data_IF_315432518279
#
_entry.id   IF_315432518279
#
_cell.length_a   1.000
_cell.length_b   1.000
_cell.length_c   1.000
_cell.angle_alpha   90.00
_cell.angle_beta   90.00
_cell.angle_gamma   90.00
#
_symmetry.space_group_name_H-M   'P 1'
#
loop_
_entity.id
_entity.type
_entity.pdbx_description
1 polymer ?
#
# COMPACT_ATOMS: atom_id res chain seq x y z
N UNK A 1 -56.61 -5.99 -2.25
CA UNK A 1 -55.75 -4.92 -1.59
C UNK A 1 -54.75 -4.93 -1.05
N UNK A 2 -53.58 -5.58 -0.94
CA UNK A 2 -52.10 -5.68 -0.17
C UNK A 2 -51.53 -4.74 -0.58
N UNK A 3 -50.46 -4.15 0.47
CA UNK A 3 -49.77 -3.35 0.04
C UNK A 3 -48.41 -3.49 1.07
N UNK A 4 -47.23 -4.22 0.63
CA UNK A 4 -46.01 -4.70 1.09
C UNK A 4 -45.72 -3.67 1.25
N UNK A 5 -45.26 -3.19 2.59
CA UNK A 5 -44.13 -2.25 3.26
C UNK A 5 -43.04 -2.92 3.97
N UNK A 6 -42.54 -3.79 2.83
CA UNK A 6 -41.45 -4.57 3.87
C UNK A 6 -39.85 -3.31 2.63
N UNK A 7 -39.49 -2.42 3.32
CA UNK A 7 -38.69 -1.08 3.39
C UNK A 7 -37.15 -1.96 3.77
N UNK A 8 -36.70 -2.66 2.68
CA UNK A 8 -35.16 -3.44 2.84
C UNK A 8 -34.23 -2.82 4.04
N UNK A 9 -34.29 -3.21 5.20
CA UNK A 9 -33.04 -2.56 6.43
C UNK A 9 -31.80 -2.51 5.45
N UNK A 10 -31.36 -1.82 4.68
CA UNK A 10 -30.12 -1.34 4.41
C UNK A 10 -28.80 -1.61 5.38
N UNK A 11 -28.53 -3.12 5.16
CA UNK A 11 -27.77 -3.97 5.66
C UNK A 11 -26.06 -3.19 4.94
N UNK A 12 -26.07 -2.42 5.89
CA UNK A 12 -24.27 -1.76 5.73
C UNK A 12 -23.70 -2.34 6.28
N UNK A 13 -22.81 -3.91 5.83
CA UNK A 13 -21.58 -4.77 6.53
C UNK A 13 -20.90 -3.67 6.75
N UNK A 14 -20.39 -3.26 7.87
CA UNK A 14 -19.27 -2.70 8.25
C UNK A 14 -18.14 -3.27 8.50
N UNK A 15 -17.52 -3.21 7.10
CA UNK A 15 -16.45 -4.54 7.02
C UNK A 15 -15.51 -3.81 8.36
N UNK A 16 -15.00 -3.73 9.06
CA UNK A 16 -14.38 -3.70 10.52
C UNK A 16 -13.12 -4.42 9.05
N UNK A 17 -12.48 -3.54 8.80
CA UNK A 17 -11.01 -3.04 8.10
C UNK A 17 -9.68 -3.25 9.67
N UNK A 18 -9.75 -4.75 9.60
CA UNK A 18 -8.31 -5.34 10.68
C UNK A 18 -7.29 -4.54 10.19
N UNK A 19 -7.19 -3.30 10.58
CA UNK A 19 -5.64 -2.46 10.36
C UNK A 19 -4.77 -3.78 10.76
N UNK A 20 -4.24 -4.20 9.44
CA UNK A 20 -2.53 -5.39 9.57
C UNK A 20 -1.55 -3.72 10.16
N UNK A 21 -1.93 -3.35 11.33
CA UNK A 21 -0.85 -2.32 12.40
C UNK A 21 0.22 -4.03 12.13
N UNK A 22 1.52 -3.44 11.46
CA UNK A 22 2.40 -4.12 11.58
C UNK A 22 3.35 -4.32 12.54
N UNK A 23 2.81 -5.18 13.34
CA UNK A 23 3.18 -5.72 14.57
C UNK A 23 4.78 -5.26 14.86
N UNK A 24 5.20 -5.79 14.12
CA UNK A 24 6.53 -5.98 14.12
C UNK A 24 7.37 -4.61 14.28
N UNK A 25 6.81 -3.24 12.66
CA UNK A 25 7.51 -2.34 12.77
C UNK A 25 7.10 -0.95 14.98
N UNK A 26 5.60 -1.35 14.87
CA UNK A 26 5.34 -0.88 16.06
C UNK A 26 6.03 -1.52 17.36
N UNK A 27 6.30 -2.62 17.66
CA UNK A 27 7.33 -3.43 18.40
C UNK A 27 8.81 -2.66 18.36
N UNK A 28 9.41 -2.49 17.07
CA UNK A 28 10.77 -2.00 16.63
C UNK A 28 11.10 -0.19 17.53
N UNK A 29 9.76 -0.20 17.14
CA UNK A 29 9.59 1.44 17.48
C UNK A 29 9.51 1.62 18.78
N UNK A 30 8.53 0.89 19.61
CA UNK A 30 8.46 0.81 21.03
C UNK A 30 9.83 0.18 21.64
N UNK A 31 10.02 -0.76 21.06
CA UNK A 31 11.62 -1.28 22.11
C UNK A 31 12.78 0.02 21.53
N UNK A 32 12.40 0.44 20.40
CA UNK A 32 13.40 1.66 20.47
C UNK A 32 13.26 3.06 21.25
N UNK A 33 11.69 3.33 21.55
CA UNK A 33 11.95 4.41 22.46
C UNK A 33 11.83 3.87 24.02
N UNK A 34 11.76 2.32 24.45
CA UNK A 34 11.69 1.77 25.28
C UNK A 34 13.42 2.02 25.80
N UNK A 35 14.23 1.32 24.62
CA UNK A 35 15.88 1.79 24.63
C UNK A 35 16.14 3.07 25.53
N UNK A 36 15.82 3.89 24.40
CA UNK A 36 16.19 5.38 24.82
C UNK A 36 15.66 5.61 26.42
N UNK A 37 14.31 5.57 26.91
CA UNK A 37 14.15 5.92 28.12
C UNK A 37 14.93 5.23 29.01
N UNK A 38 15.34 3.73 28.90
CA UNK A 38 15.95 3.25 29.94
C UNK A 38 17.21 3.47 29.74
N UNK A 39 18.08 3.71 28.89
CA UNK A 39 19.37 4.32 28.60
C UNK A 39 19.64 6.32 29.41
N UNK A 40 18.37 6.58 28.90
CA UNK A 40 18.43 8.03 29.98
C UNK A 40 18.41 7.93 31.86
N UNK A 41 17.43 6.72 32.19
CA UNK A 41 17.48 6.58 33.41
C UNK A 41 18.80 5.63 33.96
N UNK A 42 19.07 4.76 33.07
CA UNK A 42 20.56 4.04 33.48
C UNK A 42 22.04 5.26 33.54
N UNK A 43 21.89 6.35 32.63
CA UNK A 43 23.13 7.41 32.45
C UNK A 43 22.85 8.10 33.72
N UNK A 44 21.29 8.36 34.42
CA UNK A 44 21.04 9.28 35.06
C UNK A 44 21.67 8.70 36.54
N UNK A 45 21.39 6.98 36.74
CA UNK A 45 21.83 6.83 37.81
C UNK A 45 23.03 6.50 37.94
N UNK A 46 24.22 5.77 36.63
CA UNK A 46 25.35 6.46 36.64
C UNK A 46 25.98 7.41 37.22
N UNK A 47 25.21 8.82 36.88
CA UNK A 47 26.00 10.17 37.14
C UNK A 47 25.99 10.12 38.68
N UNK A 48 24.64 9.71 39.23
CA UNK A 48 24.30 10.14 40.41
C UNK A 48 25.73 8.91 41.41
N UNK A 49 25.83 8.07 41.18
CA UNK A 49 26.90 6.93 41.72
C UNK A 49 28.18 7.18 41.56
N UNK A 50 28.34 8.16 40.41
CA UNK A 50 29.77 8.53 40.29
C UNK A 50 29.79 9.71 41.29
N UNK A 51 29.05 10.77 40.91
CA UNK A 51 29.15 11.64 41.94
C UNK A 51 29.34 11.14 43.70
N UNK A 52 28.84 10.51 43.62
CA UNK A 52 28.71 9.89 45.00
C UNK A 52 29.90 9.72 45.43
N UNK A 53 30.57 9.00 44.42
CA UNK A 53 32.02 8.23 45.04
C UNK A 53 33.17 8.92 45.29
N UNK A 54 33.19 9.61 43.91
CA UNK A 54 34.48 10.92 43.62
C UNK A 54 33.75 12.00 44.44
N UNK A 55 32.92 12.22 45.00
CA UNK A 55 32.69 13.64 45.49
C UNK A 55 32.83 14.64 44.85
N UNK A 56 32.36 14.37 43.30
CA UNK A 56 31.94 15.60 42.40
C UNK A 56 31.22 16.92 43.00
N UNK A 57 31.88 17.44 43.38
CA UNK A 57 30.63 18.65 44.08
C UNK A 57 30.01 19.59 42.84
N UNK A 58 30.48 19.34 41.92
CA UNK A 58 29.29 19.92 40.16
C UNK A 58 28.57 19.32 39.79
N UNK A 59 27.69 19.83 39.49
CA UNK A 59 26.41 19.40 38.37
C UNK A 59 27.14 19.31 36.68
N UNK A 60 28.35 19.77 36.57
CA UNK A 60 28.98 19.81 35.61
C UNK A 60 28.84 17.85 34.57
N UNK A 61 29.05 17.01 35.91
CA UNK A 61 29.06 15.52 35.07
C UNK A 61 27.81 15.14 34.46
N UNK A 62 26.80 15.38 35.46
CA UNK A 62 25.20 15.45 34.87
C UNK A 62 24.74 16.24 33.94
N UNK A 63 25.31 16.99 34.01
CA UNK A 63 25.21 18.02 32.35
C UNK A 63 25.81 17.37 31.07
N UNK A 64 27.16 16.98 31.24
CA UNK A 64 27.64 16.48 29.88
C UNK A 64 27.37 15.07 29.38
N UNK A 65 26.75 14.01 30.78
CA UNK A 65 26.35 13.01 30.66
C UNK A 65 24.78 13.12 29.55
N UNK A 66 23.88 14.18 29.84
CA UNK A 66 23.00 14.29 29.46
C UNK A 66 22.83 15.52 28.04
N UNK A 67 23.93 16.02 27.78
CA UNK A 67 24.00 16.59 26.48
C UNK A 67 24.54 15.38 25.48
N UNK A 68 25.51 14.34 26.11
CA UNK A 68 26.07 13.32 25.28
C UNK A 68 24.84 12.03 24.93
N UNK A 69 23.70 11.82 25.56
CA UNK A 69 22.75 11.05 25.76
C UNK A 69 22.06 11.78 24.59
N UNK A 70 21.60 13.06 24.73
CA UNK A 70 20.79 13.54 23.68
C UNK A 70 21.40 13.73 22.39
N UNK A 71 22.78 13.95 22.14
CA UNK A 71 23.41 13.41 20.68
C UNK A 71 23.60 12.21 20.29
N UNK A 72 23.00 11.18 20.76
CA UNK A 72 23.12 10.20 21.07
C UNK A 72 21.75 9.46 19.69
N UNK A 73 20.68 10.24 20.77
CA UNK A 73 19.29 10.09 20.28
C UNK A 73 19.15 11.25 19.06
N UNK A 74 19.77 12.02 19.17
CA UNK A 74 19.35 12.67 17.69
C UNK A 74 20.18 11.76 16.59
N UNK A 75 21.37 11.52 16.95
CA UNK A 75 22.14 10.54 16.06
C UNK A 75 21.14 9.64 15.42
N UNK A 76 20.65 8.78 16.03
CA UNK A 76 19.70 7.29 16.00
C UNK A 76 18.43 7.99 15.23
N UNK A 77 17.85 9.20 15.51
CA UNK A 77 17.00 9.27 15.32
C UNK A 77 17.50 9.97 13.60
N UNK A 78 18.16 10.55 12.72
CA UNK A 78 18.39 10.89 11.97
C UNK A 78 19.01 9.17 11.46
N UNK A 79 19.97 8.17 11.74
CA UNK A 79 20.29 7.24 10.69
C UNK A 79 18.87 6.63 10.86
N UNK A 80 17.67 6.28 11.60
CA UNK A 80 16.41 5.10 11.05
C UNK A 80 15.75 6.36 10.35
N UNK A 81 15.54 7.76 10.28
CA UNK A 81 15.16 8.23 9.35
C UNK A 81 15.61 8.56 8.08
N UNK A 82 16.61 8.67 7.70
CA UNK A 82 17.66 8.42 6.15
C UNK A 82 17.42 6.84 5.84
N UNK A 83 17.08 5.74 7.07
CA UNK A 83 17.21 4.54 6.76
C UNK A 83 15.69 4.12 6.02
N UNK A 84 14.64 4.56 6.73
CA UNK A 84 13.20 4.26 6.53
C UNK A 84 12.67 5.34 5.74
N UNK A 85 12.81 6.96 5.49
CA UNK A 85 12.08 7.63 5.17
C UNK A 85 12.71 7.51 3.27
N UNK A 86 14.26 7.53 3.11
CA UNK A 86 14.61 7.37 2.08
C UNK A 86 13.55 6.96 0.98
N UNK A 87 13.57 5.25 1.50
CA UNK A 87 12.83 4.43 0.30
C UNK A 87 11.53 4.80 0.49
N UNK A 88 11.13 5.34 0.93
CA UNK A 88 9.61 5.42 0.93
C UNK A 88 9.12 6.92 0.58
N UNK A 89 10.32 7.83 0.11
CA UNK A 89 10.01 9.12 -0.55
C UNK A 89 10.05 8.10 -1.90
N UNK A 90 11.24 7.48 -2.42
CA UNK A 90 11.03 7.22 -3.41
C UNK A 90 10.12 6.18 -4.48
N UNK A 91 9.32 5.22 -3.50
CA UNK A 91 8.63 4.58 -3.58
C UNK A 91 6.63 5.86 -3.98
N UNK A 92 6.74 6.51 -2.99
CA UNK A 92 6.29 7.62 -3.03
C UNK A 92 5.91 8.20 -4.55
N UNK A 93 7.11 8.26 -4.92
CA UNK A 93 7.42 9.23 -6.03
C UNK A 93 7.46 8.01 -7.61
N UNK A 94 7.56 6.94 -7.33
CA UNK A 94 7.48 5.74 -8.50
C UNK A 94 5.61 5.51 -8.37
N UNK A 95 5.36 5.07 -7.55
CA UNK A 95 3.39 5.50 -7.30
C UNK A 95 2.77 6.41 -8.08
N UNK A 96 3.65 7.40 -7.75
CA UNK A 96 2.64 8.58 -8.23
C UNK A 96 2.91 8.52 -9.89
N UNK A 97 3.93 7.87 -10.35
CA UNK A 97 4.17 7.69 -12.24
C UNK A 97 2.97 6.67 -12.80
N UNK A 98 2.99 5.81 -11.43
CA UNK A 98 2.06 4.41 -11.57
C UNK A 98 0.69 4.93 -11.97
N UNK A 99 0.03 5.92 -10.74
CA UNK A 99 -1.37 6.51 -11.05
C UNK A 99 -1.50 7.42 -11.99
N UNK A 100 -0.74 8.41 -12.71
CA UNK A 100 -0.73 8.68 -14.12
C UNK A 100 -0.49 8.22 -15.05
N UNK A 101 -0.72 6.19 -15.20
CA UNK A 101 -1.09 5.78 -15.79
C UNK A 101 0.23 4.94 -16.65
N UNK A 102 1.06 4.75 -16.01
CA UNK A 102 2.65 4.43 -16.57
C UNK A 102 2.72 3.26 -15.84
N UNK A 103 1.89 2.22 -16.06
CA UNK A 103 2.17 0.99 -15.46
C UNK A 103 3.28 -0.34 -16.04
N UNK A 104 3.76 -0.30 -16.65
CA UNK A 104 4.79 -0.47 -16.97
C UNK A 104 6.05 -0.14 -16.18
N UNK A 105 5.75 0.73 -15.19
CA UNK A 105 7.01 0.54 -14.28
C UNK A 105 7.08 0.00 -13.44
N UNK A 106 8.33 -0.36 -13.09
CA UNK A 106 8.18 -1.25 -11.34
C UNK A 106 8.85 -0.47 -10.44
N UNK A 107 8.50 -0.17 -9.67
CA UNK A 107 9.43 0.13 -7.66
C UNK A 107 10.37 -0.84 -7.83
N UNK A 108 11.23 0.18 -7.51
CA UNK A 108 12.43 -0.13 -7.23
C UNK A 108 13.05 0.32 -5.92
N UNK A 109 14.23 -0.56 -5.48
CA UNK A 109 14.35 -0.22 -3.59
C UNK A 109 15.74 -1.22 -3.37
N UNK A 110 16.64 -0.28 -2.98
CA UNK A 110 18.11 -1.13 -2.97
C UNK A 110 18.25 -1.91 -2.39
N UNK A 111 18.93 -3.41 -2.36
CA UNK A 111 20.01 -4.12 -1.55
C UNK A 111 19.55 -4.03 -0.13
N UNK A 112 20.28 -2.95 0.44
CA UNK A 112 20.75 -2.06 1.50
C UNK A 112 19.51 -1.97 2.64
N UNK A 113 18.54 -1.64 1.81
CA UNK A 113 17.07 -0.75 2.32
C UNK A 113 16.94 -2.28 2.78
N UNK A 114 16.10 -1.67 3.90
CA UNK A 114 15.41 -2.49 5.07
C UNK A 114 14.38 -4.20 5.00
N UNK A 115 15.11 -4.77 4.70
CA UNK A 115 13.58 -6.51 4.33
C UNK A 115 12.37 -6.05 4.47
N UNK A 116 11.76 -5.51 5.31
CA UNK A 116 9.95 -5.29 5.25
C UNK A 116 9.87 -4.25 4.10
N UNK A 117 10.47 -2.88 3.97
CA UNK A 117 10.44 -2.39 2.71
C UNK A 117 10.36 -3.14 0.90
N UNK A 118 11.57 -3.99 1.15
CA UNK A 118 11.40 -4.61 0.04
C UNK A 118 10.66 -6.02 -0.17
N UNK A 119 10.22 -6.59 0.63
CA UNK A 119 9.06 -7.27 0.51
C UNK A 119 7.70 -6.19 0.14
N UNK A 120 7.27 -5.65 0.92
CA UNK A 120 6.38 -4.98 0.32
C UNK A 120 6.42 -4.31 -0.67
N UNK A 121 7.49 -3.74 -0.85
CA UNK A 121 7.75 -3.14 -2.79
C UNK A 121 7.49 -4.72 -3.69
N UNK A 122 7.91 -5.95 -3.66
CA UNK A 122 7.78 -6.87 -4.45
C UNK A 122 6.01 -7.35 -4.52
N UNK A 123 5.36 -7.08 -3.27
CA UNK A 123 3.91 -7.45 -3.42
C UNK A 123 3.06 -6.26 -3.74
N UNK A 124 3.99 -5.05 -3.85
CA UNK A 124 3.18 -3.67 -4.95
C UNK A 124 3.48 -4.22 -6.32
N UNK A 125 4.78 -4.53 -6.97
CA UNK A 125 5.31 -4.76 -7.93
C UNK A 125 4.15 -5.91 -8.77
N UNK A 126 3.75 -7.04 -7.72
CA UNK A 126 2.84 -8.32 -8.13
C UNK A 126 1.46 -7.53 -8.62
N UNK A 127 0.73 -6.79 -7.42
CA UNK A 127 -0.20 -5.97 -7.99
C UNK A 127 -0.52 -4.90 -8.93
N UNK A 128 0.76 -4.17 -9.35
CA UNK A 128 0.75 -3.57 -10.16
C UNK A 128 1.10 -4.24 -11.56
N UNK A 129 1.55 -5.36 -11.85
CA UNK A 129 1.80 -6.37 -12.89
C UNK A 129 0.09 -6.83 -13.01
N UNK A 130 -0.64 -7.37 -12.21
CA UNK A 130 -1.95 -7.99 -12.34
C UNK A 130 -2.67 -6.69 -12.60
N UNK A 131 -2.31 -5.89 -12.39
CA UNK A 131 -3.78 -4.33 -12.74
C UNK A 131 -2.67 -4.45 -14.05
N UNK A 132 -1.60 -4.04 -14.60
CA UNK A 132 -1.39 -3.96 -16.02
C UNK A 132 -1.91 -5.15 -17.19
N UNK A 133 -1.97 -6.64 -16.28
CA UNK A 133 -2.56 -7.37 -17.14
C UNK A 133 -4.15 -7.26 -17.20
N UNK A 134 -5.08 -7.06 -16.07
CA UNK A 134 -6.25 -6.71 -16.16
C UNK A 134 -6.55 -5.57 -17.34
N UNK A 135 -5.81 -4.29 -17.34
CA UNK A 135 -5.74 -3.52 -18.03
C UNK A 135 -6.04 -3.65 -19.46
N UNK A 136 -5.01 -4.73 -19.97
CA UNK A 136 -4.71 -5.23 -21.20
C UNK A 136 -5.79 -6.15 -21.24
N UNK A 137 -6.09 -6.84 -20.88
CA UNK A 137 -7.28 -7.64 -21.49
C UNK A 137 -8.53 -6.83 -21.59
N UNK A 138 -8.97 -5.69 -20.46
CA UNK A 138 -10.02 -4.76 -20.52
C UNK A 138 -9.65 -3.67 -22.09
N UNK A 139 -8.88 -3.95 -22.17
CA UNK A 139 -8.38 -3.12 -23.74
C UNK A 139 -8.83 -4.32 -24.85
N UNK A 140 -8.34 -5.31 -24.85
CA UNK A 140 -8.77 -6.59 -26.11
C UNK A 140 -9.97 -6.89 -25.72
N UNK A 141 -11.22 -6.95 -24.40
CA UNK A 141 -12.57 -7.08 -24.57
C UNK A 141 -12.94 -5.77 -25.60
N UNK A 142 -12.50 -4.59 -25.36
CA UNK A 142 -13.09 -3.42 -26.32
C UNK A 142 -12.96 -4.00 -27.22
N UNK A 143 -11.61 -3.55 -27.87
CA UNK A 143 -11.74 -4.18 -29.02
C UNK A 143 -12.28 -5.05 -29.77
N UNK A 144 -12.19 -6.39 -29.38
CA UNK A 144 -13.63 -7.20 -29.29
C UNK A 144 -15.13 -6.95 -29.87
N UNK A 145 -15.66 -6.22 -28.40
CA UNK A 145 -16.83 -5.56 -28.49
C UNK A 145 -16.93 -4.81 -30.06
N UNK A 146 -16.24 -3.99 -29.64
CA UNK A 146 -16.07 -2.75 -31.07
C UNK A 146 -16.43 -3.34 -32.25
N UNK A 147 -15.30 -4.48 -32.74
CA UNK A 147 -15.12 -5.46 -33.95
C UNK A 147 -16.70 -6.24 -33.77
N UNK A 148 -17.43 -6.51 -33.12
CA UNK A 148 -18.19 -7.25 -32.91
C UNK A 148 -19.53 -6.43 -33.36
N UNK A 149 -19.92 -5.28 -32.73
CA UNK A 149 -20.96 -4.39 -32.52
C UNK A 149 -20.80 -3.53 -34.37
N UNK A 150 -19.58 -3.17 -35.29
CA UNK A 150 -19.65 -3.03 -36.35
C UNK A 150 -19.80 -4.53 -37.06
N UNK A 151 -19.56 -5.24 -37.02
CA UNK A 151 -20.35 -6.48 -37.84
C UNK A 151 -21.63 -6.18 -37.52
N UNK A 152 -22.03 -6.72 -36.75
CA UNK A 152 -23.73 -6.15 -36.12
C UNK A 152 -24.47 -5.14 -37.31
N UNK A 153 -23.65 -4.23 -37.05
CA UNK A 153 -24.43 -2.58 -37.58
C UNK A 153 -24.36 -3.25 -39.08
N UNK A 154 -22.78 -3.70 -39.58
CA UNK A 154 -23.56 -3.92 -41.06
C UNK A 154 -24.44 -4.89 -41.67
N UNK A 155 -24.29 -6.24 -41.26
CA UNK A 155 -25.31 -6.98 -41.16
C UNK A 155 -26.47 -6.18 -40.72
N UNK A 156 -27.06 -5.44 -40.43
CA UNK A 156 -28.47 -4.69 -40.29
C UNK A 156 -28.39 -3.84 -41.08
N UNK A 157 -27.65 -3.40 -41.98
CA UNK A 157 -27.51 -2.49 -42.85
C UNK A 157 -27.55 -3.24 -44.28
N UNK A 158 -27.20 -4.20 -44.26
CA UNK A 158 -26.85 -5.33 -45.83
C UNK A 158 -28.32 -5.39 -46.28
N UNK A 159 -29.94 -5.13 -45.52
CA UNK A 159 -31.27 -5.46 -45.88
C UNK A 159 -31.74 -6.78 -45.70
N UNK A 160 -30.62 -8.11 -45.82
CA UNK A 160 -31.39 -8.98 -45.97
C UNK A 160 -30.53 -10.30 -44.65
N UNK A 161 -30.76 -10.19 -43.59
CA UNK A 161 -30.23 -10.63 -42.21
C UNK A 161 -31.55 -11.31 -41.43
N UNK A 162 -31.37 -12.94 -41.15
CA UNK A 162 -32.41 -13.55 -40.20
C UNK A 162 -32.38 -12.79 -38.51
N UNK A 163 -33.46 -11.70 -37.86
CA UNK A 163 -33.72 -11.46 -36.71
C UNK A 163 -32.96 -12.40 -35.71
N UNK A 164 -33.00 -13.17 -35.92
CA UNK A 164 -32.55 -14.84 -35.01
C UNK A 164 -31.02 -14.72 -35.12
N UNK A 165 -30.34 -14.50 -36.23
CA UNK A 165 -28.77 -14.49 -35.98
C UNK A 165 -28.24 -13.23 -35.32
N UNK A 166 -28.45 -11.94 -35.53
CA UNK A 166 -28.55 -10.81 -34.59
C UNK A 166 -28.79 -11.23 -33.24
N UNK A 167 -29.78 -12.07 -32.80
CA UNK A 167 -30.18 -12.00 -31.47
C UNK A 167 -29.11 -13.03 -31.00
N UNK A 168 -28.77 -14.40 -31.59
CA UNK A 168 -27.74 -15.21 -30.85
C UNK A 168 -26.56 -14.40 -30.68
N UNK A 169 -26.15 -13.27 -31.67
CA UNK A 169 -25.00 -12.65 -31.56
C UNK A 169 -25.00 -11.91 -30.61
N UNK A 170 -26.22 -10.87 -30.28
CA UNK A 170 -26.09 -10.42 -29.10
C UNK A 170 -25.60 -11.32 -27.86
N UNK A 171 -26.66 -12.34 -27.57
CA UNK A 171 -26.28 -13.28 -26.98
C UNK A 171 -25.17 -13.73 -26.55
N UNK A 172 -24.47 -14.19 -27.66
CA UNK A 172 -23.00 -14.70 -27.26
C UNK A 172 -22.45 -13.34 -26.77
N UNK A 173 -22.03 -11.91 -27.56
CA UNK A 173 -21.48 -10.93 -27.11
C UNK A 173 -21.76 -10.64 -25.63
N UNK A 174 -23.34 -10.96 -24.66
CA UNK A 174 -23.65 -10.50 -23.54
C UNK A 174 -23.15 -11.85 -22.80
N UNK A 175 -22.68 -12.96 -23.15
CA UNK A 175 -22.08 -13.97 -22.53
C UNK A 175 -20.50 -13.83 -22.11
N UNK A 176 -19.77 -13.27 -23.42
CA UNK A 176 -18.34 -12.92 -23.37
C UNK A 176 -18.42 -11.87 -22.35
N UNK A 177 -18.93 -11.11 -22.58
CA UNK A 177 -18.63 -9.71 -21.57
C UNK A 177 -19.09 -10.05 -20.13
N UNK A 178 -20.06 -11.56 -19.76
CA UNK A 178 -20.13 -11.80 -18.13
C UNK A 178 -19.15 -12.70 -17.64
N UNK A 179 -18.81 -13.69 -18.70
CA UNK A 179 -17.98 -14.23 -17.91
C UNK A 179 -15.98 -13.50 -18.18
N UNK A 180 -15.87 -12.39 -18.79
CA UNK A 180 -14.76 -11.73 -18.10
C UNK A 180 -15.13 -10.87 -17.04
N UNK A 181 -16.25 -9.85 -16.71
CA UNK A 181 -16.97 -9.47 -15.66
C UNK A 181 -16.33 -11.05 -14.23
N UNK A 182 -16.43 -11.89 -14.49
CA UNK A 182 -16.45 -12.96 -13.23
C UNK A 182 -15.08 -13.39 -13.34
N UNK A 183 -14.17 -12.75 -13.74
CA UNK A 183 -12.58 -13.21 -14.06
C UNK A 183 -12.07 -12.55 -12.86
N UNK A 184 -12.38 -11.41 -12.94
CA UNK A 184 -11.96 -10.37 -11.92
C UNK A 184 -12.68 -9.58 -10.91
#
# INVERSE_FOLDING_TARGET
MGNMTNLDKNNKKIVRQRYFVAKELQITIALLVMLALLGGMFLQSISKGLNTYFRFESSFLGIFLSVGYIVIIVFLAIFFSYRLIGPFKRLEYEMKMIAKGELHKRLSIRTRDDLHVRNFTEYLNEFIGSFEDMSKEYNKLHATIDNELEELAKMIESGEHNPEDIKNKIIALQKHIHEFREKW
#
